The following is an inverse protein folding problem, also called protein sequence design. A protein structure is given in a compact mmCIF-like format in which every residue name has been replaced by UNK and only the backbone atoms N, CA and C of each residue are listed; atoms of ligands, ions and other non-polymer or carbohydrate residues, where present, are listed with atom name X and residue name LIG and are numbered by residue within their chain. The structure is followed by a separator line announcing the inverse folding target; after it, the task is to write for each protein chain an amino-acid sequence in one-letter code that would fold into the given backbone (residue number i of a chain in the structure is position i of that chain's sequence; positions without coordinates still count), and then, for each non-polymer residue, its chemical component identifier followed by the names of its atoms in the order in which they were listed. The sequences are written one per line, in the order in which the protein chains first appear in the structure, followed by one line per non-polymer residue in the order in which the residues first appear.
data_IF_673529388361
#
_entry.id   IF_673529388361
#
_cell.length_a   1.000
_cell.length_b   1.000
_cell.length_c   1.000
_cell.angle_alpha   90.00
_cell.angle_beta   90.00
_cell.angle_gamma   90.00
#
_symmetry.space_group_name_H-M   'P 1'
#
loop_
_entity.id
_entity.type
_entity.pdbx_description
1 polymer ?
#
# COMPACT_ATOMS: atom_id res chain seq x y z
N UNK A 1 5.94 -10.22 -5.01
CA UNK A 1 7.47 -10.98 -5.35
C UNK A 1 7.98 -8.91 -4.90
N UNK A 2 9.20 -9.24 -4.06
CA UNK A 2 10.02 -7.70 -4.00
C UNK A 2 10.60 -7.62 -4.97
N UNK A 3 10.87 -6.04 -5.04
CA UNK A 3 11.65 -5.90 -6.21
C UNK A 3 12.84 -6.35 -6.95
N UNK A 4 13.90 -6.73 -5.92
CA UNK A 4 15.12 -7.85 -6.25
C UNK A 4 14.59 -8.80 -7.21
N UNK A 5 13.52 -9.77 -6.91
CA UNK A 5 13.15 -10.75 -7.50
C UNK A 5 12.67 -10.42 -8.80
N UNK A 6 11.92 -9.27 -9.03
CA UNK A 6 11.31 -8.88 -9.95
C UNK A 6 11.99 -8.43 -11.18
N UNK A 7 13.09 -7.46 -10.30
CA UNK A 7 14.07 -7.14 -11.50
C UNK A 7 15.15 -8.10 -11.72
N UNK A 8 15.26 -9.19 -11.17
CA UNK A 8 16.17 -10.30 -11.95
C UNK A 8 15.48 -11.00 -12.69
N UNK A 9 14.16 -11.76 -12.64
CA UNK A 9 13.34 -12.47 -13.57
C UNK A 9 13.45 -11.44 -14.94
N UNK A 10 13.17 -10.06 -14.68
CA UNK A 10 12.59 -9.44 -16.35
C UNK A 10 14.27 -9.25 -16.98
N UNK A 11 15.34 -9.43 -15.61
CA UNK A 11 17.08 -9.51 -16.90
C UNK A 11 16.98 -10.73 -17.49
N UNK A 12 16.31 -11.89 -16.65
CA UNK A 12 16.62 -13.03 -17.15
C UNK A 12 15.59 -12.84 -18.41
N UNK A 13 14.73 -12.28 -18.38
CA UNK A 13 13.81 -12.49 -20.06
C UNK A 13 14.30 -11.79 -21.27
N UNK A 14 14.92 -10.50 -20.42
CA UNK A 14 15.93 -9.93 -21.54
C UNK A 14 16.85 -10.43 -22.11
N UNK A 15 17.54 -11.40 -21.07
CA UNK A 15 19.22 -11.55 -22.07
C UNK A 15 18.43 -13.17 -22.43
N UNK A 16 17.19 -13.60 -22.32
CA UNK A 16 17.18 -14.65 -23.25
C UNK A 16 15.82 -14.50 -24.40
N UNK A 17 15.91 -13.06 -24.78
CA UNK A 17 15.12 -12.66 -25.54
C UNK A 17 13.62 -13.08 -25.94
N UNK A 18 12.95 -13.58 -24.49
CA UNK A 18 11.80 -13.43 -24.69
C UNK A 18 10.62 -12.52 -24.96
N UNK A 19 11.02 -11.08 -24.43
CA UNK A 19 10.64 -9.79 -25.14
C UNK A 19 9.95 -9.66 -26.30
N UNK A 20 9.30 -10.65 -27.09
CA UNK A 20 8.88 -10.70 -28.40
C UNK A 20 7.59 -10.87 -28.33
N UNK A 21 6.69 -10.41 -29.27
CA UNK A 21 5.03 -9.85 -29.32
C UNK A 21 4.50 -11.04 -28.72
N UNK A 22 4.94 -12.50 -28.89
CA UNK A 22 4.02 -13.73 -27.86
C UNK A 22 4.14 -13.42 -26.43
N UNK A 23 4.81 -12.51 -25.72
CA UNK A 23 4.73 -12.37 -24.28
C UNK A 23 4.14 -11.11 -24.03
N UNK A 24 3.64 -11.09 -22.64
CA UNK A 24 3.49 -9.84 -21.89
C UNK A 24 3.50 -10.20 -20.63
N UNK A 25 4.61 -9.36 -20.38
CA UNK A 25 5.05 -9.32 -18.62
C UNK A 25 3.79 -8.59 -17.68
N UNK A 26 2.90 -9.06 -17.01
CA UNK A 26 2.55 -7.94 -15.77
C UNK A 26 2.99 -8.61 -14.50
N UNK A 27 3.70 -7.76 -13.65
CA UNK A 27 4.27 -7.31 -12.52
C UNK A 27 3.33 -6.96 -11.36
N UNK A 28 2.56 -7.83 -10.75
CA UNK A 28 2.03 -7.19 -9.50
C UNK A 28 2.90 -6.92 -8.38
N UNK A 29 3.33 -5.47 -8.32
CA UNK A 29 3.95 -5.09 -7.01
C UNK A 29 3.21 -4.17 -6.17
N UNK A 30 2.79 -4.94 -5.60
CA UNK A 30 1.65 -4.47 -4.45
C UNK A 30 2.67 -4.17 -2.79
N UNK A 31 3.75 -4.51 -3.01
CA UNK A 31 4.41 -4.47 -1.84
C UNK A 31 5.56 -3.72 -2.07
N UNK A 32 5.25 -2.33 -2.02
CA UNK A 32 6.10 -0.88 -1.92
C UNK A 32 6.98 -1.05 -1.05
N UNK A 33 8.21 -1.62 -0.74
CA UNK A 33 8.98 -1.14 -0.03
C UNK A 33 9.80 -0.30 -0.10
N UNK A 34 9.90 0.59 -1.50
CA UNK A 34 10.60 1.43 -1.65
C UNK A 34 9.21 2.58 -2.81
N UNK A 35 9.64 3.59 -2.37
CA UNK A 35 9.15 4.71 -3.66
C UNK A 35 9.14 5.00 -4.83
N UNK A 36 10.34 4.05 -5.33
CA UNK A 36 11.97 4.36 -6.43
C UNK A 36 11.61 2.89 -7.25
N UNK A 37 11.18 3.32 -8.55
CA UNK A 37 11.07 2.11 -9.54
C UNK A 37 12.13 1.16 -9.41
N UNK A 38 12.15 0.07 -10.70
CA UNK A 38 13.01 -0.98 -10.37
C UNK A 38 14.53 -0.35 -10.72
N UNK A 39 14.45 0.24 -11.82
CA UNK A 39 15.62 0.84 -12.06
C UNK A 39 16.29 2.41 -11.29
N UNK A 40 15.69 2.62 -10.87
CA UNK A 40 15.52 3.76 -9.85
C UNK A 40 16.68 3.23 -8.34
N UNK A 41 16.48 1.53 -8.19
CA UNK A 41 16.51 0.68 -6.54
C UNK A 41 18.05 0.47 -6.91
N UNK A 42 18.38 0.08 -8.03
CA UNK A 42 19.57 -0.85 -8.24
C UNK A 42 20.73 0.12 -8.42
N UNK A 43 21.75 -0.90 -8.04
CA UNK A 43 23.66 -0.85 -8.07
C UNK A 43 23.51 -1.33 -9.85
N UNK A 44 22.90 -2.01 -10.14
CA UNK A 44 23.03 -2.74 -11.55
C UNK A 44 22.94 -1.35 -12.81
N UNK A 45 23.19 -1.84 -13.89
CA UNK A 45 22.93 -0.89 -15.01
C UNK A 45 22.01 -0.14 -15.19
N UNK A 46 21.45 0.95 -14.90
CA UNK A 46 20.45 1.32 -14.98
C UNK A 46 19.91 0.93 -16.50
N UNK A 47 20.35 1.22 -17.51
CA UNK A 47 19.85 1.51 -18.83
C UNK A 47 19.52 -0.41 -19.13
N UNK A 48 20.28 -0.96 -18.83
CA UNK A 48 19.46 -2.58 -19.01
C UNK A 48 18.73 -3.29 -18.03
N UNK A 49 18.61 -2.41 -17.36
CA UNK A 49 17.23 -2.91 -16.34
C UNK A 49 16.34 -1.76 -17.02
N UNK A 50 16.12 -0.72 -17.53
CA UNK A 50 15.41 -0.08 -18.00
C UNK A 50 14.63 -0.60 -19.64
N UNK A 51 15.64 -1.02 -20.46
CA UNK A 51 15.47 -2.40 -21.30
C UNK A 51 14.65 -3.35 -20.96
N UNK A 52 14.80 -3.95 -19.67
CA UNK A 52 14.05 -4.97 -19.29
C UNK A 52 12.94 -4.74 -19.02
N UNK A 53 12.53 -3.85 -18.20
CA UNK A 53 11.38 -3.83 -18.26
C UNK A 53 10.57 -2.86 -19.12
N UNK A 54 10.71 -2.38 -20.12
CA UNK A 54 10.05 -2.14 -21.54
C UNK A 54 8.68 -2.73 -21.78
N UNK A 55 7.94 -2.42 -22.15
CA UNK A 55 6.87 -3.11 -22.63
C UNK A 55 5.84 -3.90 -21.27
N UNK A 56 6.70 -3.89 -19.87
CA UNK A 56 6.04 -4.65 -18.97
C UNK A 56 5.20 -3.57 -18.30
N UNK A 57 3.86 -4.33 -17.76
CA UNK A 57 2.68 -3.56 -17.21
C UNK A 57 3.15 -3.74 -15.49
N UNK A 58 3.77 -2.51 -14.99
CA UNK A 58 3.37 -3.06 -13.65
C UNK A 58 2.29 -2.55 -12.81
N UNK A 59 1.67 -3.32 -12.00
CA UNK A 59 0.50 -3.10 -10.68
C UNK A 59 0.90 -3.02 -9.72
N UNK A 60 0.28 -1.91 -9.18
CA UNK A 60 1.14 -1.39 -7.79
C UNK A 60 -0.21 -0.95 -7.16
N UNK A 61 0.16 -1.33 -5.34
CA UNK A 61 -0.78 -0.79 -4.99
C UNK A 61 -0.79 0.59 -4.67
N UNK A 62 -1.81 1.27 -5.63
CA UNK A 62 -2.26 2.45 -5.64
C UNK A 62 -1.84 3.54 -3.85
N UNK A 63 -0.87 3.78 -3.52
CA UNK A 63 -0.33 3.71 -1.94
C UNK A 63 -0.76 4.88 -2.05
N UNK A 64 -2.05 5.85 -2.01
CA UNK A 64 -2.28 7.33 -1.18
C UNK A 64 -1.32 8.27 -2.07
N UNK A 65 -1.87 9.65 -1.87
CA UNK A 65 -1.67 10.24 -2.33
C UNK A 65 -0.24 10.94 -1.72
N UNK A 66 0.99 11.11 -1.90
CA UNK A 66 2.30 11.43 -1.82
C UNK A 66 2.22 12.28 -0.99
N UNK A 67 1.39 13.77 -1.14
CA UNK A 67 1.67 14.93 -0.13
C UNK A 67 1.02 14.27 1.12
N UNK A 68 -0.48 13.67 1.14
CA UNK A 68 -0.83 12.66 2.18
C UNK A 68 -0.06 12.07 3.40
N UNK A 69 0.80 11.33 2.40
CA UNK A 69 1.22 10.39 3.10
C UNK A 69 2.26 11.43 3.87
N UNK A 70 3.02 12.04 3.26
CA UNK A 70 4.12 13.44 3.83
C UNK A 70 3.28 13.84 5.17
N UNK A 71 2.05 14.26 5.04
CA UNK A 71 1.74 15.18 6.10
C UNK A 71 1.43 14.42 6.99
N UNK A 72 0.85 13.32 6.50
CA UNK A 72 1.25 11.82 8.21
C UNK A 72 2.13 11.83 8.53
N UNK A 73 2.99 11.52 7.99
CA UNK A 73 4.76 10.75 8.71
C UNK A 73 5.27 11.69 9.27
N UNK A 74 4.55 13.25 9.08
CA UNK A 74 5.36 14.93 9.49
C UNK A 74 4.42 14.89 10.76
N UNK A 75 3.19 14.86 11.28
CA UNK A 75 2.42 14.98 12.21
C UNK A 75 2.36 13.74 13.21
N UNK A 76 2.85 12.72 12.57
CA UNK A 76 2.73 11.47 13.48
C UNK A 76 4.34 10.95 14.18
N UNK A 77 5.26 11.66 13.40
CA UNK A 77 6.53 11.82 14.09
C UNK A 77 6.75 12.70 15.16
N UNK A 78 5.71 14.03 14.75
CA UNK A 78 6.12 15.02 16.09
C UNK A 78 5.08 14.41 16.88
N UNK A 79 4.65 14.13 17.01
CA UNK A 79 3.45 13.14 17.70
C UNK A 79 4.33 12.11 18.87
N UNK A 80 4.61 11.54 18.33
CA UNK A 80 5.13 9.91 19.08
C UNK A 80 6.58 10.12 18.96
N UNK A 81 7.68 10.66 18.31
CA UNK A 81 8.58 11.04 18.16
C UNK A 81 9.62 9.96 17.06
N UNK A 82 8.40 8.86 16.32
CA UNK A 82 8.87 7.95 15.77
C UNK A 82 9.01 8.52 13.90
N UNK A 83 9.65 7.84 13.52
CA UNK A 83 10.23 8.41 12.05
C UNK A 83 10.14 6.91 11.49
N UNK A 84 9.19 6.47 10.87
CA UNK A 84 8.80 5.54 10.14
C UNK A 84 9.16 5.39 8.70
N UNK A 85 9.35 4.33 8.45
CA UNK A 85 9.46 3.98 7.26
C UNK A 85 8.34 4.41 6.13
N UNK A 86 8.62 4.50 5.01
CA UNK A 86 7.55 4.27 4.09
C UNK A 86 6.02 3.17 4.64
N UNK A 87 6.42 2.27 4.55
CA UNK A 87 5.79 0.85 5.01
C UNK A 87 5.01 0.98 6.46
N UNK A 88 5.81 1.37 7.19
CA UNK A 88 5.88 1.66 8.52
C UNK A 88 4.33 3.01 8.74
N UNK A 89 4.31 3.32 8.42
CA UNK A 89 4.07 5.09 8.04
C UNK A 89 2.41 4.42 7.43
N UNK A 90 2.51 3.67 6.31
CA UNK A 90 1.28 3.40 5.77
C UNK A 90 0.87 2.49 6.48
N UNK A 91 1.28 1.28 7.73
CA UNK A 91 0.79 0.53 7.88
C UNK A 91 -0.08 1.45 9.33
N UNK A 92 0.63 2.84 9.73
CA UNK A 92 0.54 3.83 10.84
C UNK A 92 -1.30 4.27 10.44
N UNK A 93 -1.21 4.79 9.11
CA UNK A 93 -2.30 5.29 8.57
C UNK A 93 -3.78 4.48 8.45
N UNK A 94 -3.00 2.90 7.89
CA UNK A 94 -4.11 2.43 7.84
C UNK A 94 -4.78 1.97 9.31
N UNK A 95 -4.18 1.86 10.33
CA UNK A 95 -4.57 1.52 12.03
C UNK A 95 -5.20 2.82 12.39
N UNK A 96 -4.95 3.90 11.86
CA UNK A 96 -5.38 5.81 11.92
C UNK A 96 -6.78 5.09 11.41
N UNK A 97 -7.01 4.77 10.31
CA UNK A 97 -8.67 4.64 9.55
C UNK A 97 -9.35 3.35 9.92
N UNK A 98 -8.68 2.62 10.57
CA UNK A 98 -9.54 1.63 11.31
C UNK A 98 -10.00 2.13 12.70
N UNK A 99 -9.01 2.52 13.40
CA UNK A 99 -9.69 3.37 14.46
C UNK A 99 -11.05 4.18 14.41
N UNK A 100 -9.97 5.46 13.22
CA UNK A 100 -11.46 6.01 12.90
C UNK A 100 -13.11 5.27 12.34
N UNK A 101 -12.78 4.76 11.74
CA UNK A 101 -14.30 3.36 11.09
C UNK A 101 -14.54 2.92 12.14
N UNK A 102 -14.28 2.30 13.30
CA UNK A 102 -14.24 2.06 14.40
C UNK A 102 -14.95 2.86 15.48
N UNK A 103 -14.64 4.10 15.57
CA UNK A 103 -15.06 5.37 16.15
C UNK A 103 -16.86 5.42 15.84
N UNK A 104 -16.39 5.73 14.37
CA UNK A 104 -17.68 6.50 13.17
C UNK A 104 -18.68 4.97 13.48
N UNK A 105 -18.45 3.65 13.21
CA UNK A 105 -19.39 2.49 13.72
C UNK A 105 -20.24 2.14 15.27
N UNK A 106 -19.45 3.32 15.82
CA UNK A 106 -19.98 2.95 17.52
C UNK A 106 -20.79 3.99 17.65
N UNK A 107 -20.41 4.99 16.81
CA UNK A 107 -21.38 6.01 17.39
C UNK A 107 -22.34 5.87 16.48
N UNK A 108 -22.57 5.07 15.58
CA UNK A 108 -23.93 5.14 14.69
C UNK A 108 -24.45 3.61 15.32
N UNK A 109 -23.98 2.73 15.75
CA UNK A 109 -24.58 1.89 16.91
C UNK A 109 -24.97 1.94 18.12
N UNK A 110 -24.39 3.04 18.66
CA UNK A 110 -25.17 3.78 19.94
C UNK A 110 -26.02 4.67 19.58
N UNK A 111 -26.34 5.40 18.48
CA UNK A 111 -27.85 5.92 18.02
C UNK A 111 -28.95 5.48 17.60
N UNK A 112 -28.61 3.87 16.94
CA UNK A 112 -29.71 3.07 16.80
C UNK A 112 -29.87 2.25 18.25
N UNK A 113 -29.53 1.55 19.05
CA UNK A 113 -29.68 0.89 19.75
C UNK A 113 -29.45 1.40 21.13
N UNK A 114 -29.18 2.35 21.48
CA UNK A 114 -28.46 3.46 22.82
C UNK A 114 -27.82 2.02 23.87
N UNK A 115 -27.45 2.45 24.81
CA UNK A 115 -26.97 1.91 26.08
C UNK A 115 -25.29 2.01 26.23
N UNK A 116 -24.66 1.84 27.24
CA UNK A 116 -23.57 2.00 27.13
C UNK A 116 -22.35 0.82 27.23
N UNK A 117 -23.43 -0.35 26.52
CA UNK A 117 -22.68 -1.67 26.58
C UNK A 117 -22.73 -2.12 24.63
N UNK A 118 -23.28 -0.96 24.26
CA UNK A 118 -23.10 -1.35 22.57
C UNK A 118 -21.70 -1.52 22.10
N UNK A 119 -20.69 -0.96 22.84
CA UNK A 119 -19.02 -1.65 22.45
C UNK A 119 -18.95 -3.21 22.84
N UNK A 120 -19.64 -3.94 23.53
CA UNK A 120 -19.48 -5.54 23.44
C UNK A 120 -20.16 -6.24 22.48
N UNK A 121 -21.06 -5.36 21.95
CA UNK A 121 -21.88 -5.96 20.56
C UNK A 121 -21.05 -5.77 19.30
N UNK A 122 -19.61 -6.88 19.27
CA UNK A 122 -19.18 -6.84 18.19
C UNK A 122 -19.69 -7.05 16.93
N UNK A 123 -20.58 -8.14 16.36
CA UNK A 123 -21.02 -8.52 15.47
C UNK A 123 -21.91 -6.80 14.56
N UNK A 124 -22.34 -6.33 15.67
CA UNK A 124 -23.66 -4.57 15.74
C UNK A 124 -22.37 -3.89 14.65
N UNK A 125 -21.01 -3.64 15.28
CA UNK A 125 -20.38 -2.31 15.40
C UNK A 125 -19.11 -3.20 14.34
N UNK A 126 -19.25 -4.69 13.41
CA UNK A 126 -18.77 -4.88 12.44
C UNK A 126 -19.37 -4.79 11.01
N UNK A 127 -20.69 -4.94 11.19
CA UNK A 127 -21.92 -4.93 10.27
C UNK A 127 -21.76 -3.10 10.21
N UNK A 128 -21.77 -1.93 10.97
CA UNK A 128 -21.82 -0.94 10.57
C UNK A 128 -20.02 -0.35 9.88
N UNK A 129 -19.36 -1.41 10.23
CA UNK A 129 -18.07 -0.65 10.09
C UNK A 129 -17.78 -1.18 8.26
N UNK A 130 -18.84 -2.27 7.66
CA UNK A 130 -18.91 -2.98 6.21
C UNK A 130 -19.45 -2.11 5.38
N UNK A 131 -19.45 -2.24 4.13
CA UNK A 131 -19.90 -1.30 3.17
C UNK A 131 -20.41 -0.22 3.28
N UNK A 132 -19.23 0.67 4.27
CA UNK A 132 -19.07 1.92 4.48
C UNK A 132 -17.99 2.61 3.72
N UNK A 133 -18.36 3.30 3.12
CA UNK A 133 -17.54 4.42 2.55
C UNK A 133 -16.88 5.83 3.73
N UNK A 134 -16.04 6.08 4.10
CA UNK A 134 -15.75 6.99 4.90
C UNK A 134 -13.90 7.19 4.50
N UNK A 135 -13.94 8.55 4.57
CA UNK A 135 -12.62 9.63 4.15
C UNK A 135 -13.00 10.01 2.54
#
# INVERSE_FOLDING_TARGET
MDIISATNFMLAVHRTKMKSDEYVYIIPWLSHTSDNYPWEATTVDKQEVKAAFENAIIITAHGYDRKFYEDFQDKFSRATGIVGSYYATLTYMSLYDALFLYGLALRDAFEEVGGYDVHQNGSLICAKMTNRQFI
#
